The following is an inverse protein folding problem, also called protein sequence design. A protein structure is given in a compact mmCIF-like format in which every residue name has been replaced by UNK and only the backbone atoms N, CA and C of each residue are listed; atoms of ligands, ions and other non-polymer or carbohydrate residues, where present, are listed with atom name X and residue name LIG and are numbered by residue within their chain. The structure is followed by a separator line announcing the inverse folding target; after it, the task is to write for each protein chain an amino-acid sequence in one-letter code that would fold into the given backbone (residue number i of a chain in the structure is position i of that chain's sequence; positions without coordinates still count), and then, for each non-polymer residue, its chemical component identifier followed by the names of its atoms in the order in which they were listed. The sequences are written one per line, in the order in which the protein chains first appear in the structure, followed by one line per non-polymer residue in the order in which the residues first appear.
data_IF_607544135407
#
_entry.id   IF_607544135407
#
_cell.length_a   1.000
_cell.length_b   1.000
_cell.length_c   1.000
_cell.angle_alpha   90.00
_cell.angle_beta   90.00
_cell.angle_gamma   90.00
#
_symmetry.space_group_name_H-M   'P 1'
#
loop_
_entity.id
_entity.type
_entity.pdbx_description
1 polymer ?
#
# COMPACT_ATOMS: atom_id res chain seq x y z
N UNK A 1 -7.64 -8.48 11.68
CA UNK A 1 -7.67 -8.84 10.76
C UNK A 1 -8.84 -10.23 10.99
N UNK A 2 -9.61 -9.87 10.14
CA UNK A 2 -11.02 -11.06 9.99
C UNK A 2 -11.19 -11.63 8.91
N UNK A 3 -10.77 -12.82 8.12
CA UNK A 3 -10.62 -13.55 7.11
C UNK A 3 -12.00 -14.02 7.05
N UNK A 4 -12.79 -14.31 8.00
CA UNK A 4 -14.09 -14.87 7.88
C UNK A 4 -15.33 -14.10 8.40
N UNK A 5 -14.76 -12.76 8.50
CA UNK A 5 -15.52 -12.02 9.21
C UNK A 5 -15.32 -11.58 10.87
N UNK A 6 -16.02 -11.10 11.01
CA UNK A 6 -16.77 -10.37 12.87
C UNK A 6 -17.63 -10.42 13.27
N UNK A 7 -18.45 -10.03 14.30
CA UNK A 7 -19.79 -9.53 14.90
C UNK A 7 -20.09 -8.28 14.42
N UNK A 8 -19.48 -7.26 13.78
CA UNK A 8 -19.98 -6.29 13.43
C UNK A 8 -20.00 -6.24 11.45
N UNK A 9 -18.95 -7.00 11.07
CA UNK A 9 -18.82 -7.15 9.67
C UNK A 9 -18.53 -8.62 9.13
N UNK A 10 -19.61 -9.42 8.94
CA UNK A 10 -19.89 -10.88 8.49
C UNK A 10 -18.71 -11.12 7.52
N UNK A 11 -18.65 -9.95 6.34
CA UNK A 11 -17.97 -10.19 5.06
C UNK A 11 -16.25 -10.49 5.45
N UNK A 12 -14.81 -10.89 4.79
CA UNK A 12 -13.83 -10.66 4.77
C UNK A 12 -13.09 -9.53 4.98
N UNK A 13 -12.52 -9.13 5.46
CA UNK A 13 -11.84 -7.61 6.30
C UNK A 13 -10.59 -7.36 6.55
N UNK A 14 -10.25 -6.32 6.48
CA UNK A 14 -8.86 -5.82 7.64
C UNK A 14 -9.64 -4.46 8.26
N UNK A 15 -9.40 -4.77 9.72
CA UNK A 15 -9.30 -3.40 10.45
C UNK A 15 -7.79 -2.69 10.51
N UNK A 16 -7.75 -1.26 10.20
CA UNK A 16 -6.82 -0.11 10.09
C UNK A 16 -7.41 1.21 11.28
N UNK A 17 -6.86 0.21 12.64
CA UNK A 17 -7.03 0.80 13.98
C UNK A 17 -6.22 2.15 14.52
N UNK A 18 -4.61 1.56 13.84
CA UNK A 18 -3.71 2.52 13.97
C UNK A 18 -2.55 2.60 12.37
N UNK A 19 -2.13 3.37 12.75
CA UNK A 19 -0.65 3.64 11.76
C UNK A 19 0.74 4.04 12.86
N UNK A 20 1.91 3.68 12.24
CA UNK A 20 3.24 4.34 12.72
C UNK A 20 3.27 5.88 12.60
N UNK A 21 3.17 6.02 13.81
CA UNK A 21 3.83 7.81 13.95
C UNK A 21 5.13 7.69 13.16
N UNK A 22 5.19 9.14 12.42
CA UNK A 22 6.26 9.20 11.59
C UNK A 22 7.51 9.32 12.39
N UNK A 23 7.22 9.95 13.90
CA UNK A 23 8.65 10.02 14.73
C UNK A 23 8.27 9.36 15.83
N UNK A 24 7.74 8.28 15.79
CA UNK A 24 7.50 7.36 16.84
C UNK A 24 8.82 5.91 16.91
N UNK A 25 9.67 6.35 17.80
CA UNK A 25 10.55 5.00 17.86
C UNK A 25 10.63 4.20 18.49
N UNK A 26 11.26 2.92 17.92
CA UNK A 26 10.35 1.52 18.32
C UNK A 26 11.25 1.25 19.69
N UNK A 27 10.25 1.50 20.86
CA UNK A 27 10.48 2.40 22.61
C UNK A 27 10.15 0.25 23.20
N UNK A 28 11.28 -0.02 23.38
CA UNK A 28 11.13 -0.78 24.53
C UNK A 28 10.78 -0.51 25.86
N UNK A 29 9.71 0.36 26.19
CA UNK A 29 9.59 1.16 27.17
C UNK A 29 8.18 1.58 27.81
N UNK A 30 7.45 0.99 28.36
CA UNK A 30 5.84 1.23 29.10
C UNK A 30 5.07 2.70 28.60
N UNK A 31 5.70 3.69 27.98
CA UNK A 31 5.12 4.46 28.09
C UNK A 31 5.26 5.24 27.08
N UNK A 32 5.34 4.45 25.53
CA UNK A 32 5.65 5.41 24.08
C UNK A 32 5.48 4.62 22.92
N UNK A 33 3.82 4.33 22.65
CA UNK A 33 3.19 3.89 21.65
C UNK A 33 3.33 4.43 20.40
N UNK A 34 4.04 3.64 19.66
CA UNK A 34 4.31 4.41 18.24
C UNK A 34 3.39 4.61 17.46
N UNK A 35 1.98 4.00 18.03
CA UNK A 35 1.20 4.03 16.82
C UNK A 35 0.07 5.09 17.17
N UNK A 36 -0.27 5.80 16.28
CA UNK A 36 -1.35 6.70 15.94
C UNK A 36 -2.12 6.55 15.12
N UNK A 37 -3.28 7.66 15.54
CA UNK A 37 -4.70 7.18 14.43
C UNK A 37 -4.61 7.39 13.29
N UNK A 38 -4.92 6.25 12.25
CA UNK A 38 -4.16 7.02 10.48
C UNK A 38 -5.06 7.92 10.29
N UNK A 39 -4.23 8.57 9.18
CA UNK A 39 -4.93 9.85 8.66
C UNK A 39 -6.11 10.21 8.35
N UNK A 40 -6.51 11.37 9.05
CA UNK A 40 -8.25 12.07 9.83
C UNK A 40 -8.08 11.32 10.48
N UNK A 41 -7.29 11.04 11.95
CA UNK A 41 -7.79 10.77 13.58
C UNK A 41 -8.86 9.62 12.82
N UNK A 42 -8.79 8.88 12.38
CA UNK A 42 -10.25 7.93 12.01
C UNK A 42 -9.61 6.11 11.81
N UNK A 43 -10.50 5.38 12.30
CA UNK A 43 -10.01 3.86 12.09
C UNK A 43 -10.97 3.78 10.72
N UNK A 44 -10.79 2.60 10.39
CA UNK A 44 -11.29 2.18 9.10
C UNK A 44 -11.29 0.69 8.68
N UNK A 45 -12.40 0.14 7.97
CA UNK A 45 -12.26 -1.66 7.82
C UNK A 45 -11.82 -1.71 6.05
N UNK A 46 -11.45 -2.11 5.99
CA UNK A 46 -11.33 -2.43 4.32
C UNK A 46 -10.93 -4.06 4.06
N UNK A 47 -11.98 -3.99 2.75
CA UNK A 47 -12.53 -5.66 2.21
C UNK A 47 -11.16 -6.58 1.84
N UNK A 48 -11.48 -7.88 2.18
CA UNK A 48 -10.49 -8.62 1.66
C UNK A 48 -11.63 -9.76 0.33
N UNK A 49 -10.56 -9.53 -0.91
CA UNK A 49 -11.16 -10.25 -1.53
C UNK A 49 -10.76 -11.67 -1.60
N UNK A 50 -11.27 -12.41 -1.88
CA UNK A 50 -10.98 -13.98 -2.04
C UNK A 50 -9.52 -14.44 -3.05
N UNK A 51 -9.78 -13.81 -4.37
CA UNK A 51 -8.33 -13.23 -5.06
C UNK A 51 -8.59 -12.20 -5.46
N UNK A 52 -7.33 -11.60 -6.00
CA UNK A 52 -7.26 -10.59 -6.48
C UNK A 52 -7.49 -9.90 -7.78
N UNK A 53 -7.86 -9.08 -8.92
CA UNK A 53 -8.31 -8.68 -10.02
C UNK A 53 -7.25 -9.95 -10.89
N UNK A 54 -5.77 -10.11 -10.38
CA UNK A 54 -5.34 -10.89 -11.54
C UNK A 54 -5.50 -11.96 -11.09
N UNK A 55 -6.28 -12.92 -10.40
CA UNK A 55 -6.62 -14.27 -9.71
C UNK A 55 -5.74 -14.55 -8.77
N UNK A 56 -4.58 -14.14 -8.19
CA UNK A 56 -3.61 -14.01 -7.41
C UNK A 56 -5.13 -14.30 -5.69
N UNK A 57 -4.50 -15.74 -4.94
CA UNK A 57 -5.15 -15.90 -3.95
C UNK A 57 -5.21 -15.48 -2.94
N UNK A 58 -5.70 -14.14 -2.33
CA UNK A 58 -5.13 -13.59 -2.01
C UNK A 58 -5.61 -13.50 -0.35
N UNK A 59 -6.66 -14.37 -0.33
CA UNK A 59 -7.60 -14.35 1.37
C UNK A 59 -6.83 -15.73 1.54
N UNK A 60 -6.06 -16.90 0.85
CA UNK A 60 -5.35 -18.07 1.09
C UNK A 60 -4.05 -17.61 1.41
N UNK A 61 -3.54 -16.80 0.56
CA UNK A 61 -2.31 -16.37 1.19
C UNK A 61 -2.24 -15.20 2.27
N UNK A 62 -3.31 -14.35 2.50
CA UNK A 62 -3.13 -14.23 3.92
C UNK A 62 -3.55 -14.60 5.01
N UNK A 63 -4.13 -16.30 5.00
CA UNK A 63 -4.50 -17.47 5.95
C UNK A 63 -3.06 -17.55 6.44
N UNK A 64 -2.40 -17.75 5.74
CA UNK A 64 -1.36 -18.30 5.42
C UNK A 64 -0.20 -17.61 6.21
N UNK A 65 -0.25 -16.44 5.54
CA UNK A 65 0.49 -14.95 6.56
C UNK A 65 0.38 -14.42 7.60
N UNK A 66 -0.66 -14.57 7.92
CA UNK A 66 -1.12 -14.77 9.69
C UNK A 66 -0.83 -15.75 10.51
N UNK A 67 -0.91 -16.65 9.81
CA UNK A 67 -0.62 -18.31 10.59
C UNK A 67 0.95 -17.95 10.87
N UNK A 68 1.95 -18.02 9.79
CA UNK A 68 3.77 -17.57 10.02
C UNK A 68 3.66 -16.31 10.57
N UNK A 69 3.16 -15.05 11.00
CA UNK A 69 3.03 -13.67 11.60
C UNK A 69 3.35 -14.74 13.18
N UNK A 70 2.34 -15.12 13.22
CA UNK A 70 2.08 -15.79 14.77
C UNK A 70 3.11 -16.75 15.73
N UNK A 71 3.88 -17.16 14.13
CA UNK A 71 4.88 -18.43 14.60
C UNK A 71 5.90 -17.75 14.83
N UNK A 72 6.42 -16.63 14.10
CA UNK A 72 7.44 -15.64 14.61
C UNK A 72 6.98 -15.12 15.30
N UNK A 73 6.19 -14.26 15.57
CA UNK A 73 5.88 -14.03 17.32
C UNK A 73 6.27 -14.96 18.14
N UNK A 74 5.34 -15.81 18.18
CA UNK A 74 6.01 -16.89 19.53
C UNK A 74 7.61 -17.47 19.28
N UNK A 75 8.16 -17.58 18.79
CA UNK A 75 9.57 -17.64 18.44
C UNK A 75 10.66 -16.70 18.33
N UNK A 76 9.55 -15.21 18.74
CA UNK A 76 10.76 -14.07 19.19
C UNK A 76 11.08 -13.58 18.21
N UNK A 77 10.75 -13.98 17.30
CA UNK A 77 11.86 -12.80 15.60
C UNK A 77 10.84 -12.03 15.13
N UNK A 78 9.83 -11.89 15.26
CA UNK A 78 8.84 -10.88 15.28
C UNK A 78 7.36 -10.54 16.58
N UNK A 79 8.38 -10.05 17.18
CA UNK A 79 7.88 -9.29 18.74
C UNK A 79 6.32 -8.45 18.58
N UNK A 80 6.29 -7.64 17.54
CA UNK A 80 4.75 -7.10 17.56
C UNK A 80 4.19 -7.80 16.19
N UNK A 81 4.12 -8.96 15.45
CA UNK A 81 3.72 -9.90 14.98
C UNK A 81 2.78 -8.76 13.59
N UNK A 82 3.92 -8.15 13.52
CA UNK A 82 3.65 -7.75 12.05
C UNK A 82 3.74 -8.84 10.45
N UNK A 83 2.40 -8.40 9.88
CA UNK A 83 2.15 -9.21 8.74
C UNK A 83 3.69 -9.08 7.61
N UNK A 84 4.18 -7.98 7.68
CA UNK A 84 5.11 -8.40 6.70
C UNK A 84 6.61 -7.52 7.91
N UNK A 85 6.88 -8.15 8.46
CA UNK A 85 8.45 -7.75 9.01
C UNK A 85 9.80 -7.50 8.33
N UNK A 86 10.61 -6.86 8.80
CA UNK A 86 12.01 -6.46 7.98
C UNK A 86 12.40 -7.61 8.53
N UNK A 87 13.58 -8.10 7.48
CA UNK A 87 14.52 -9.71 7.96
C UNK A 87 15.13 -10.15 9.30
N UNK A 88 15.80 -9.13 10.01
CA UNK A 88 15.68 -8.95 11.10
C UNK A 88 14.74 -9.03 12.45
N UNK A 89 13.31 -8.95 12.13
CA UNK A 89 12.21 -8.75 12.57
C UNK A 89 12.17 -6.81 12.89
N UNK A 90 10.56 -6.21 13.16
CA UNK A 90 10.60 -5.22 13.04
C UNK A 90 10.10 -4.59 11.66
N UNK A 91 9.76 -2.92 11.45
CA UNK A 91 9.18 -2.54 10.42
C UNK A 91 10.22 -2.78 9.19
N UNK A 92 9.75 -3.21 8.22
CA UNK A 92 10.03 -2.65 6.74
C UNK A 92 9.74 -1.03 6.39
N UNK A 93 11.23 -0.02 6.30
CA UNK A 93 10.97 1.02 6.11
C UNK A 93 10.96 0.96 4.69
N UNK A 94 10.05 2.04 4.08
CA UNK A 94 9.30 2.42 2.82
C UNK A 94 10.70 2.46 1.82
N UNK A 95 12.55 2.72 1.89
CA UNK A 95 13.37 2.90 1.07
C UNK A 95 13.50 1.29 0.77
N UNK A 96 13.63 0.45 1.84
CA UNK A 96 14.44 -0.58 1.26
C UNK A 96 12.78 -1.52 0.91
N UNK A 97 11.77 -1.31 1.12
CA UNK A 97 10.56 -2.07 0.68
C UNK A 97 10.49 -1.89 -0.64
N UNK A 98 11.07 -0.42 -0.86
CA UNK A 98 10.99 -0.14 -2.19
C UNK A 98 11.95 -0.26 -3.14
N UNK A 99 12.74 -0.49 -2.31
CA UNK A 99 14.22 -1.13 -3.44
C UNK A 99 14.27 -2.67 -3.29
N UNK A 100 13.96 -3.18 -2.08
CA UNK A 100 14.03 -4.82 -2.43
C UNK A 100 12.84 -5.83 -3.03
N UNK A 101 11.43 -4.89 -2.79
CA UNK A 101 10.75 -5.64 -3.19
C UNK A 101 9.63 -5.07 -4.06
N UNK A 102 9.11 -3.42 -4.10
CA UNK A 102 8.38 -2.83 -4.81
C UNK A 102 8.69 -2.50 -6.12
N UNK A 103 9.42 -2.08 -6.43
CA UNK A 103 10.11 -1.62 -8.06
C UNK A 103 10.66 -2.53 -8.63
N UNK A 104 11.11 -3.76 -8.29
CA UNK A 104 11.37 -5.32 -8.74
C UNK A 104 10.21 -6.00 -9.06
N UNK A 105 8.87 -5.81 -7.90
CA UNK A 105 7.77 -6.07 -8.33
C UNK A 105 6.99 -5.72 -9.70
N UNK A 106 7.30 -4.37 -9.82
CA UNK A 106 6.71 -3.19 -10.83
C UNK A 106 7.42 -3.76 -12.02
N UNK A 107 8.68 -3.59 -12.22
CA UNK A 107 9.18 -4.29 -13.45
C UNK A 107 8.76 -5.41 -14.06
N UNK A 108 9.00 -6.78 -13.01
CA UNK A 108 8.49 -7.94 -13.64
C UNK A 108 6.86 -8.26 -14.04
N UNK A 109 6.17 -6.96 -13.27
CA UNK A 109 4.72 -7.05 -13.75
C UNK A 109 4.43 -6.19 -15.37
N UNK A 110 5.77 -5.55 -15.78
CA UNK A 110 6.29 -5.02 -17.40
C UNK A 110 5.51 -3.64 -17.12
N UNK A 111 5.26 -2.76 -15.92
CA UNK A 111 5.30 -1.37 -15.46
C UNK A 111 6.22 -0.76 -15.80
N UNK A 112 6.14 0.49 -16.48
CA UNK A 112 7.00 1.25 -17.51
C UNK A 112 7.88 1.98 -16.27
N UNK A 113 8.96 2.40 -16.50
CA UNK A 113 10.28 2.58 -15.75
C UNK A 113 10.63 3.49 -16.68
N UNK A 114 10.75 5.13 -15.89
CA UNK A 114 12.51 5.87 -15.84
C UNK A 114 13.62 5.41 -15.85
N UNK A 115 14.54 5.47 -16.38
CA UNK A 115 16.01 5.17 -16.02
C UNK A 115 16.84 6.55 -16.80
N UNK A 116 17.50 6.87 -15.92
CA UNK A 116 18.81 7.63 -15.95
C UNK A 116 20.12 7.37 -15.12
N UNK A 117 21.10 7.95 -15.52
CA UNK A 117 22.24 8.04 -14.82
C UNK A 117 22.49 9.35 -14.05
N UNK A 118 22.82 9.10 -12.78
CA UNK A 118 23.17 9.98 -11.36
C UNK A 118 24.69 9.57 -11.58
N UNK A 119 25.15 10.98 -12.03
CA UNK A 119 26.41 11.40 -11.80
C UNK A 119 26.93 12.13 -10.23
N UNK A 120 27.70 11.12 -9.53
CA UNK A 120 28.04 12.21 -7.78
C UNK A 120 29.30 12.33 -7.32
N UNK A 121 29.46 12.85 -6.78
CA UNK A 121 30.93 13.03 -6.00
C UNK A 121 30.94 11.76 -4.74
N UNK A 122 31.73 10.98 -5.01
CA UNK A 122 31.76 10.24 -3.93
C UNK A 122 32.73 9.79 -2.88
N UNK A 123 33.28 9.80 -2.25
CA UNK A 123 34.24 9.69 -1.16
C UNK A 123 34.82 8.58 -1.60
N UNK A 124 35.92 7.71 -1.50
CA UNK A 124 36.60 6.87 -1.87
C UNK A 124 37.68 6.80 -1.05
N UNK A 125 37.22 5.71 0.37
CA UNK A 125 38.09 5.67 0.87
C UNK A 125 40.05 5.18 1.26
N UNK A 126 39.68 4.29 0.18
CA UNK A 126 40.92 3.70 -0.77
C UNK A 126 41.48 4.47 -1.45
N UNK A 127 41.16 5.77 -1.81
CA UNK A 127 42.09 6.57 -2.46
C UNK A 127 42.27 7.85 -1.76
N UNK A 128 41.51 8.01 -0.70
CA UNK A 128 41.61 9.55 0.06
C UNK A 128 40.93 10.41 -0.71
N UNK A 129 40.31 10.75 -1.25
CA UNK A 129 39.72 11.52 -2.18
C UNK A 129 38.33 11.79 -2.84
N UNK A 130 37.41 12.35 -3.05
CA UNK A 130 36.41 12.75 -3.84
C UNK A 130 36.13 12.21 -5.47
N UNK A 131 35.76 11.13 -5.80
CA UNK A 131 35.91 10.03 -7.20
C UNK A 131 34.28 10.82 -7.83
N UNK A 132 34.23 10.85 -9.34
CA UNK A 132 32.73 10.58 -9.43
C UNK A 132 32.73 9.42 -9.75
N UNK A 133 31.71 8.85 -9.59
CA UNK A 133 30.74 7.97 -9.47
C UNK A 133 28.96 7.87 -10.15
N UNK A 134 29.25 7.32 -11.44
CA UNK A 134 28.23 7.06 -12.17
C UNK A 134 27.22 5.64 -11.88
N UNK A 135 26.14 5.72 -11.03
CA UNK A 135 25.30 4.76 -11.29
C UNK A 135 23.72 5.30 -11.83
N UNK A 136 23.13 4.24 -12.33
CA UNK A 136 22.08 4.27 -13.26
C UNK A 136 21.12 3.83 -12.20
N UNK A 137 20.01 5.04 -12.41
CA UNK A 137 19.08 4.47 -10.64
C UNK A 137 17.51 4.17 -12.00
N UNK A 138 16.84 3.75 -11.35
CA UNK A 138 15.30 3.18 -11.88
C UNK A 138 14.48 3.78 -11.18
N UNK A 139 13.21 4.30 -11.81
CA UNK A 139 12.19 4.65 -11.11
C UNK A 139 10.58 4.33 -12.30
N UNK A 140 10.19 3.79 -10.97
CA UNK A 140 8.60 3.32 -11.53
C UNK A 140 7.82 4.19 -12.26
N UNK A 141 7.24 4.75 -13.36
CA UNK A 141 6.58 5.91 -13.35
C UNK A 141 5.33 6.15 -12.65
N UNK A 142 4.71 5.02 -12.13
CA UNK A 142 3.47 5.17 -11.43
C UNK A 142 4.05 4.68 -9.77
N UNK A 143 3.98 5.50 -8.79
CA UNK A 143 4.11 5.27 -7.31
C UNK A 143 3.24 4.40 -6.74
N UNK A 144 3.77 3.93 -5.87
CA UNK A 144 2.69 2.83 -4.80
C UNK A 144 1.61 3.72 -4.61
N UNK A 145 1.42 4.78 -4.54
CA UNK A 145 -0.14 5.56 -4.55
C UNK A 145 -1.10 5.25 -5.37
N UNK A 146 -0.44 4.99 -6.87
CA UNK A 146 -1.35 4.58 -8.41
C UNK A 146 -1.85 3.39 -7.85
N UNK A 147 -1.39 2.16 -7.22
CA UNK A 147 -2.50 1.19 -6.79
C UNK A 147 -3.66 1.48 -6.14
N UNK A 148 -3.65 2.48 -5.53
CA UNK A 148 -5.20 3.31 -4.36
C UNK A 148 -5.83 3.68 -5.36
N UNK A 149 -5.50 4.46 -6.34
CA UNK A 149 -6.59 5.07 -7.53
C UNK A 149 -7.04 3.51 -8.52
N UNK A 150 -5.94 2.91 -8.84
CA UNK A 150 -6.02 1.37 -9.60
C UNK A 150 -7.25 0.84 -9.06
N UNK A 151 -7.39 0.85 -7.73
CA UNK A 151 -8.16 -0.06 -6.45
C UNK A 151 -9.87 0.28 -6.54
N UNK A 152 -9.62 1.82 -6.44
CA UNK A 152 -11.04 2.74 -6.87
C UNK A 152 -11.60 2.53 -8.25
N UNK A 153 -11.03 2.34 -9.50
CA UNK A 153 -11.62 2.45 -10.40
C UNK A 153 -11.82 0.85 -10.82
N UNK A 154 -11.34 -0.34 -9.98
CA UNK A 154 -11.70 -1.47 -9.89
C UNK A 154 -12.84 -1.01 -9.40
N UNK A 155 -13.03 -0.87 -7.92
CA UNK A 155 -14.66 -0.61 -7.26
C UNK A 155 -15.06 0.15 -8.10
N UNK A 156 -14.97 0.56 -9.07
CA UNK A 156 -16.29 1.51 -10.55
C UNK A 156 -16.53 0.53 -11.07
N UNK A 157 -15.38 0.47 -11.84
CA UNK A 157 -15.50 -0.31 -13.24
C UNK A 157 -16.07 -1.74 -13.34
N UNK A 158 -15.57 -2.57 -12.47
CA UNK A 158 -15.90 -3.62 -12.57
C UNK A 158 -16.80 -4.00 -11.21
N UNK A 159 -16.70 -3.47 -10.16
CA UNK A 159 -17.49 -3.81 -8.54
C UNK A 159 -18.87 -2.41 -8.82
N UNK A 160 -19.04 -1.67 -9.71
CA UNK A 160 -20.28 -1.32 -10.05
C UNK A 160 -20.79 -0.13 -8.39
N UNK A 161 -19.64 0.10 -7.92
CA UNK A 161 -19.67 0.37 -6.72
C UNK A 161 -20.40 2.31 -7.26
N UNK A 162 -21.35 2.44 -5.30
CA UNK A 162 -21.56 3.76 -5.80
C UNK A 162 -20.54 5.08 -4.88
N UNK A 163 -20.79 6.01 -5.15
CA UNK A 163 -19.77 6.89 -4.49
C UNK A 163 -19.87 6.98 -3.32
N UNK A 164 -20.90 6.57 -2.50
CA UNK A 164 -21.07 6.78 -1.27
C UNK A 164 -20.46 4.97 -0.53
N UNK A 165 -20.42 4.02 -1.06
CA UNK A 165 -19.45 3.10 -0.84
C UNK A 165 -18.36 2.63 -1.49
N UNK A 166 -17.77 3.60 -2.11
CA UNK A 166 -16.37 3.43 -2.52
C UNK A 166 -16.04 4.64 -1.80
N UNK A 167 -16.32 5.77 -0.90
CA UNK A 167 -16.17 6.50 0.16
C UNK A 167 -15.83 5.50 1.62
N UNK A 168 -16.72 4.56 1.96
CA UNK A 168 -16.72 4.10 2.70
C UNK A 168 -15.63 3.02 2.86
N UNK A 169 -15.17 2.20 1.89
CA UNK A 169 -14.56 1.05 1.64
C UNK A 169 -13.20 1.99 1.65
N UNK A 170 -12.89 2.50 0.63
CA UNK A 170 -12.11 3.37 0.92
C UNK A 170 -11.31 4.30 1.60
N UNK A 171 -12.21 4.92 2.04
CA UNK A 171 -12.54 5.96 3.56
C UNK A 171 -11.84 7.26 3.60
N UNK A 172 -12.30 7.91 1.81
CA UNK A 172 -12.27 9.07 2.28
C UNK A 172 -13.06 10.10 2.62
N UNK A 173 -13.17 11.17 3.65
CA UNK A 173 -13.63 11.94 4.27
C UNK A 173 -14.75 12.58 3.64
N UNK A 174 -14.94 12.66 2.55
CA UNK A 174 -16.00 13.88 1.59
C UNK A 174 -16.09 12.75 0.19
N UNK A 175 -17.24 12.65 -0.14
CA UNK A 175 -17.92 12.43 -1.52
C UNK A 175 -17.39 12.80 -2.24
N UNK A 176 -16.66 14.33 -2.55
CA UNK A 176 -16.69 15.13 -3.54
C UNK A 176 -14.82 14.90 -3.88
N UNK A 177 -14.41 14.18 -3.14
CA UNK A 177 -13.03 13.84 -3.82
C UNK A 177 -13.03 12.44 -4.14
N UNK A 178 -13.93 11.53 -4.13
CA UNK A 178 -14.37 10.18 -4.91
C UNK A 178 -15.06 10.75 -5.90
N UNK A 179 -15.63 11.76 -6.23
CA UNK A 179 -16.39 12.25 -7.66
C UNK A 179 -15.58 12.57 -8.39
N UNK A 180 -14.54 13.73 -7.88
CA UNK A 180 -14.23 14.41 -8.61
C UNK A 180 -12.79 13.37 -9.31
N UNK A 181 -12.04 12.32 -8.18
CA UNK A 181 -11.28 11.59 -8.45
C UNK A 181 -11.32 10.61 -9.71
N UNK A 182 -12.59 9.50 -9.30
CA UNK A 182 -12.81 8.23 -10.04
C UNK A 182 -14.00 8.38 -10.79
N UNK A 183 -15.31 9.69 -10.24
CA UNK A 183 -16.35 8.92 -10.85
C UNK A 183 -16.92 10.28 -12.08
N UNK A 184 -16.64 11.18 -12.15
CA UNK A 184 -16.42 12.38 -13.03
C UNK A 184 -15.12 13.15 -13.76
N UNK A 185 -14.12 11.75 -14.21
CA UNK A 185 -13.58 12.00 -15.46
C UNK A 185 -14.31 12.52 -16.23
N UNK A 186 -13.57 13.80 -16.76
CA UNK A 186 -14.08 14.79 -18.29
C UNK A 186 -14.15 13.90 -19.49
N UNK A 187 -13.62 12.79 -19.81
CA UNK A 187 -13.83 12.19 -20.91
C UNK A 187 -15.19 10.95 -20.94
N UNK A 188 -15.45 10.53 -19.50
CA UNK A 188 -16.29 9.46 -19.36
C UNK A 188 -17.54 10.16 -19.19
N UNK A 189 -17.69 10.99 -19.07
CA UNK A 189 -19.02 12.26 -18.67
C UNK A 189 -19.58 12.27 -20.44
N UNK A 190 -17.89 13.11 -20.69
CA UNK A 190 -18.45 13.84 -22.35
C UNK A 190 -18.86 12.53 -22.92
N UNK A 191 -18.18 11.16 -23.37
CA UNK A 191 -18.78 10.30 -23.96
C UNK A 191 -20.39 9.95 -23.71
N UNK A 192 -20.59 9.73 -22.56
CA UNK A 192 -22.12 9.72 -21.86
C UNK A 192 -22.87 10.71 -22.42
N UNK A 193 -22.75 12.31 -22.53
CA UNK A 193 -23.47 13.10 -22.47
C UNK A 193 -23.06 12.94 -24.44
N UNK A 194 -22.42 12.88 -24.92
CA UNK A 194 -22.52 12.92 -26.19
C UNK A 194 -23.70 11.65 -27.29
N UNK A 195 -23.62 10.22 -26.58
CA UNK A 195 -24.26 9.74 -26.48
C UNK A 195 -25.87 9.73 -26.41
N UNK A 196 -26.11 10.82 -25.66
CA UNK A 196 -27.65 11.04 -25.16
C UNK A 196 -27.74 11.58 -26.26
N UNK A 197 -27.07 12.36 -27.81
CA UNK A 197 -27.74 12.91 -28.54
C UNK A 197 -27.62 12.13 -29.95
N UNK A 198 -27.35 11.07 -29.97
CA UNK A 198 -27.15 10.10 -30.66
C UNK A 198 -28.32 8.90 -30.94
#
# INVERSE_FOLDING_TARGET
MHLDGCQRYPRPHIHVDWQIAPTGKAGKNRKGNRRDRPKGNKTRVVPVAKRSITGYPLRDALRERVAAARAEKAAGTNPEGLLFPAERGGLLWHTSFYGDHLLPAMIDAGLPVETWDITEHVWDEERGAYVLRTRTERHAVFTWHSLRHRFARVCVDIHNMTEGKLMAIGGWENINTVQTRYYRSGDDNMNGGLAAFD
#
